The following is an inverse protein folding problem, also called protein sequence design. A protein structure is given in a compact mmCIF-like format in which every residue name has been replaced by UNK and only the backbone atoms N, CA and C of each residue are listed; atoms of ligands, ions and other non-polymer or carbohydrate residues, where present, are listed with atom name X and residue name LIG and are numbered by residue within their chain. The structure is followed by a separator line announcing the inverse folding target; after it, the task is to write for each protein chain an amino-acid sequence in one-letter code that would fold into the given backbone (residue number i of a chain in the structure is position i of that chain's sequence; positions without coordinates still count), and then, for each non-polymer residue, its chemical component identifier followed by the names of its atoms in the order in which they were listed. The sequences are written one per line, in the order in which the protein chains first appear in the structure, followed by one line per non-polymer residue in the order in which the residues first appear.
data_IF_450799770309
#
_entry.id   IF_450799770309
#
_cell.length_a   1.000
_cell.length_b   1.000
_cell.length_c   1.000
_cell.angle_alpha   90.00
_cell.angle_beta   90.00
_cell.angle_gamma   90.00
#
_symmetry.space_group_name_H-M   'P 1'
#
loop_
_entity.id
_entity.type
_entity.pdbx_description
1 polymer ?
#
# COMPACT_ATOMS: atom_id res chain seq x y z
N UNK A 1 48.28 9.11 27.46
CA UNK A 1 46.93 8.12 26.85
C UNK A 1 46.21 9.09 25.74
N UNK A 2 46.79 8.19 24.58
CA UNK A 2 45.52 8.85 23.50
C UNK A 2 44.13 8.97 23.74
N UNK A 3 43.06 9.99 23.43
CA UNK A 3 42.08 9.74 23.36
C UNK A 3 41.54 9.35 22.80
N UNK A 4 40.75 8.04 23.43
CA UNK A 4 39.72 7.65 21.93
C UNK A 4 38.56 8.53 21.30
N UNK A 5 39.15 8.84 20.10
CA UNK A 5 38.16 9.89 19.67
C UNK A 5 37.13 9.19 18.90
N UNK A 6 35.59 9.10 19.83
CA UNK A 6 34.76 8.26 19.10
C UNK A 6 34.19 9.24 17.68
N UNK A 7 34.23 8.48 16.91
CA UNK A 7 33.60 9.04 15.25
C UNK A 7 32.86 9.86 15.46
N UNK A 8 32.57 10.90 14.83
CA UNK A 8 31.25 11.30 14.66
C UNK A 8 30.04 10.93 14.66
N UNK A 9 29.45 10.49 15.08
CA UNK A 9 27.72 10.18 15.14
C UNK A 9 27.40 10.79 13.66
N UNK A 10 26.96 9.63 12.83
CA UNK A 10 26.34 9.91 11.80
C UNK A 10 25.25 10.62 11.51
N UNK A 11 25.40 12.15 11.45
CA UNK A 11 23.91 13.17 11.77
C UNK A 11 23.52 12.59 9.96
N UNK A 12 23.17 11.23 9.65
CA UNK A 12 21.97 11.26 8.48
C UNK A 12 20.59 11.84 9.66
N UNK A 13 20.75 12.85 9.91
CA UNK A 13 19.09 13.54 9.78
C UNK A 13 17.84 12.87 8.85
N UNK A 14 17.15 12.22 9.57
CA UNK A 14 16.03 11.38 8.68
C UNK A 14 15.45 12.83 7.97
N UNK A 15 15.74 12.16 5.98
CA UNK A 15 15.26 13.23 5.68
C UNK A 15 13.69 14.07 5.83
N UNK A 16 13.38 15.14 6.14
CA UNK A 16 12.61 15.79 6.30
C UNK A 16 11.50 15.65 5.47
N UNK A 17 10.02 15.19 6.35
CA UNK A 17 9.05 15.00 5.40
C UNK A 17 8.92 16.29 4.31
N UNK A 18 8.21 16.07 3.62
CA UNK A 18 7.88 17.62 2.46
C UNK A 18 7.06 18.67 3.25
N UNK A 19 7.27 19.34 3.53
CA UNK A 19 6.42 20.89 3.56
C UNK A 19 5.85 21.03 2.37
N UNK A 20 4.14 21.06 3.40
CA UNK A 20 3.23 21.32 2.10
C UNK A 20 2.78 20.47 0.80
N UNK A 21 1.14 20.43 0.69
CA UNK A 21 0.41 19.56 0.27
C UNK A 21 1.14 18.95 -1.43
N UNK A 22 1.07 20.38 -2.55
CA UNK A 22 1.94 19.52 -3.33
C UNK A 22 3.68 18.79 -3.18
N UNK A 23 4.25 19.19 -2.46
CA UNK A 23 5.32 18.82 -2.03
C UNK A 23 5.71 17.20 -1.46
N UNK A 24 4.79 16.82 -0.92
CA UNK A 24 3.82 15.41 -0.02
C UNK A 24 3.53 14.59 -1.52
N UNK A 25 3.25 15.12 -2.31
CA UNK A 25 2.39 14.21 -3.78
C UNK A 25 3.56 14.12 -4.67
N UNK A 26 4.43 14.98 -4.62
CA UNK A 26 5.99 15.10 -5.41
C UNK A 26 7.19 14.26 -4.69
N UNK A 27 7.52 14.08 -3.74
CA UNK A 27 8.46 13.22 -3.10
C UNK A 27 8.58 11.58 -2.70
N UNK A 28 9.10 11.05 -3.05
CA UNK A 28 8.68 9.75 -2.83
C UNK A 28 9.62 9.34 -1.34
N UNK A 29 8.63 8.89 -0.39
CA UNK A 29 7.53 7.47 -0.77
C UNK A 29 6.31 8.40 -0.89
N UNK A 30 6.15 9.12 -0.55
CA UNK A 30 4.79 9.65 -0.07
C UNK A 30 3.49 9.90 -1.35
N UNK A 31 4.71 9.89 -2.55
CA UNK A 31 3.86 9.92 -4.12
C UNK A 31 3.27 8.37 -4.08
N UNK A 32 3.41 7.16 -3.72
CA UNK A 32 2.78 6.75 -3.86
C UNK A 32 1.54 6.42 -2.94
N UNK A 33 1.28 7.19 -2.36
CA UNK A 33 -0.23 6.94 -1.72
C UNK A 33 -1.63 7.21 -2.37
N UNK A 34 -1.24 8.21 -3.34
CA UNK A 34 -2.16 8.52 -4.18
C UNK A 34 -2.82 7.28 -5.67
N UNK A 35 -1.40 6.70 -5.90
CA UNK A 35 -1.51 5.39 -7.01
C UNK A 35 -2.05 3.97 -6.34
N UNK A 36 -1.96 4.26 -5.02
CA UNK A 36 -2.00 3.30 -3.49
C UNK A 36 -3.72 3.03 -3.02
N UNK A 37 -4.06 4.36 -3.14
CA UNK A 37 -5.16 4.83 -2.70
C UNK A 37 -6.59 4.79 -4.15
N UNK A 38 -6.02 4.98 -5.34
CA UNK A 38 -6.76 5.03 -6.35
C UNK A 38 -6.55 3.03 -7.06
N UNK A 39 -5.29 2.59 -7.00
CA UNK A 39 -5.54 1.19 -7.90
C UNK A 39 -6.20 0.15 -6.08
N UNK A 40 -5.84 0.98 -4.98
CA UNK A 40 -6.93 -0.43 -4.11
C UNK A 40 -8.29 0.20 -4.09
N UNK A 41 -8.56 1.24 -4.35
CA UNK A 41 -10.16 1.56 -4.78
C UNK A 41 -11.02 0.56 -5.70
N UNK A 42 -10.09 0.37 -6.73
CA UNK A 42 -10.50 -0.30 -8.26
C UNK A 42 -10.87 -1.83 -7.61
N UNK A 43 -9.71 -2.32 -6.85
CA UNK A 43 -9.46 -3.82 -6.34
C UNK A 43 -10.85 -4.40 -6.26
N UNK A 44 -11.44 -3.58 -4.61
CA UNK A 44 -12.46 -3.76 -4.06
C UNK A 44 -14.10 -3.41 -5.02
N UNK A 45 -13.81 -2.64 -5.89
CA UNK A 45 -15.21 -1.98 -6.24
C UNK A 45 -15.59 -3.13 -7.08
N UNK A 46 -14.01 -3.59 -8.21
CA UNK A 46 -14.48 -4.63 -9.12
C UNK A 46 -14.47 -5.87 -8.53
N UNK A 47 -14.25 -6.52 -7.41
CA UNK A 47 -14.45 -7.43 -6.58
C UNK A 47 -15.69 -7.79 -6.28
N UNK A 48 -16.37 -6.25 -6.14
CA UNK A 48 -17.91 -6.11 -5.40
C UNK A 48 -18.72 -6.20 -6.78
N UNK A 49 -18.08 -5.17 -7.64
CA UNK A 49 -18.81 -5.24 -8.95
C UNK A 49 -19.39 -6.98 -9.90
N UNK A 50 -18.24 -8.19 -8.90
CA UNK A 50 -18.68 -9.72 -9.79
C UNK A 50 -19.91 -10.40 -8.94
N UNK A 51 -20.39 -9.46 -7.87
CA UNK A 51 -21.39 -9.76 -6.98
C UNK A 51 -20.73 -10.46 -5.56
N UNK A 52 -19.57 -10.57 -5.56
CA UNK A 52 -18.85 -11.58 -4.57
C UNK A 52 -19.05 -13.02 -5.05
N UNK A 53 -18.91 -13.42 -6.68
CA UNK A 53 -19.12 -14.81 -7.26
C UNK A 53 -18.47 -16.10 -6.41
N UNK A 54 -17.85 -16.12 -5.95
CA UNK A 54 -16.63 -16.69 -5.03
C UNK A 54 -16.50 -16.26 -3.73
N UNK A 55 -17.24 -16.40 -2.95
CA UNK A 55 -17.20 -15.84 -1.37
C UNK A 55 -16.09 -15.79 -0.89
N UNK A 56 -15.64 -16.99 -0.98
CA UNK A 56 -14.03 -17.58 0.31
C UNK A 56 -13.22 -16.58 -0.15
N UNK A 57 -12.88 -16.59 -1.92
CA UNK A 57 -11.93 -16.03 -2.30
C UNK A 57 -12.04 -14.47 -2.50
N UNK A 58 -13.38 -14.29 -2.92
CA UNK A 58 -13.38 -12.58 -2.96
C UNK A 58 -13.36 -11.55 -1.66
N UNK A 59 -13.90 -12.41 -0.43
CA UNK A 59 -14.25 -12.21 0.53
C UNK A 59 -12.81 -12.05 1.31
N UNK A 60 -11.59 -12.70 1.08
CA UNK A 60 -10.42 -12.34 1.46
C UNK A 60 -9.88 -10.87 0.89
N UNK A 61 -9.88 -10.79 -0.67
CA UNK A 61 -9.54 -10.17 -1.43
C UNK A 61 -10.34 -8.37 -1.42
N UNK A 62 -11.56 -8.73 -0.84
CA UNK A 62 -12.58 -7.58 0.09
C UNK A 62 -11.78 -6.65 1.23
N UNK A 63 -11.54 -7.81 1.83
CA UNK A 63 -11.10 -7.24 3.32
C UNK A 63 -9.91 -6.94 3.54
N UNK A 64 -8.90 -7.71 2.55
CA UNK A 64 -7.59 -6.93 2.62
C UNK A 64 -7.60 -5.69 1.70
N UNK A 65 -8.33 -5.75 0.71
CA UNK A 65 -8.27 -4.06 -0.17
C UNK A 65 -9.27 -3.36 0.64
N UNK A 66 -10.51 -3.38 0.91
CA UNK A 66 -11.09 -2.28 1.63
C UNK A 66 -10.19 -1.81 2.73
N UNK A 67 -9.64 -2.38 3.91
CA UNK A 67 -9.19 -2.54 5.12
C UNK A 67 -7.77 -1.35 5.01
N UNK A 68 -7.02 -2.20 3.55
CA UNK A 68 -5.58 -1.04 3.63
C UNK A 68 -6.10 -0.03 2.66
N UNK A 69 -7.56 -0.03 1.91
CA UNK A 69 -7.61 1.38 1.61
C UNK A 69 -7.84 2.56 2.69
N UNK A 70 -9.04 2.33 3.61
CA UNK A 70 -9.43 2.92 4.46
C UNK A 70 -7.87 3.45 5.76
N UNK A 71 -6.93 2.63 5.91
CA UNK A 71 -5.74 2.89 6.76
C UNK A 71 -5.07 3.69 5.89
N UNK A 72 -4.55 3.24 4.95
CA UNK A 72 -3.57 4.31 3.82
C UNK A 72 -4.65 5.71 3.44
N UNK A 73 -5.40 5.97 3.42
CA UNK A 73 -6.90 6.90 3.39
C UNK A 73 -6.46 8.09 4.92
N UNK A 74 -6.28 7.16 6.01
CA UNK A 74 -6.17 7.35 7.31
C UNK A 74 -4.60 8.39 7.59
N UNK A 75 -3.55 7.50 6.70
CA UNK A 75 -2.23 7.80 6.87
C UNK A 75 -1.90 9.15 6.19
N UNK A 76 -2.36 8.66 5.18
CA UNK A 76 -2.57 9.73 4.02
C UNK A 76 -2.93 11.26 4.83
N UNK A 77 -4.24 10.89 5.65
CA UNK A 77 -5.11 12.59 6.35
C UNK A 77 -3.86 12.87 7.25
N UNK A 78 -3.63 12.02 7.46
CA UNK A 78 -2.05 12.31 8.84
C UNK A 78 -1.21 12.91 8.11
N UNK A 79 -0.57 12.56 7.26
CA UNK A 79 0.43 13.34 6.72
C UNK A 79 0.20 15.01 6.49
N UNK A 80 -1.22 15.04 5.61
CA UNK A 80 -1.79 16.57 5.09
C UNK A 80 -2.07 17.24 6.51
N UNK A 81 -2.50 16.68 7.40
CA UNK A 81 -2.57 17.46 8.48
C UNK A 81 -1.40 17.63 10.13
N UNK A 82 -0.55 16.63 9.56
CA UNK A 82 0.70 16.79 10.36
C UNK A 82 1.08 15.89 12.01
N UNK A 83 -0.03 15.22 11.86
CA UNK A 83 -0.07 14.38 12.67
C UNK A 83 0.83 13.36 12.74
N UNK A 84 1.75 13.08 12.03
CA UNK A 84 2.73 12.65 12.04
C UNK A 84 4.09 12.95 12.86
N UNK A 85 3.96 14.36 12.84
CA UNK A 85 5.32 14.92 13.24
C UNK A 85 4.98 15.26 15.11
N UNK A 86 3.86 14.07 15.95
CA UNK A 86 3.94 14.17 17.22
C UNK A 86 4.65 12.78 17.62
N UNK A 87 4.94 11.42 16.50
CA UNK A 87 5.18 10.69 17.43
C UNK A 87 6.78 10.07 16.58
N UNK A 88 8.21 10.16 16.84
CA UNK A 88 9.03 9.93 16.76
C UNK A 88 8.85 8.31 15.62
N UNK A 89 8.35 7.61 16.29
CA UNK A 89 8.56 6.74 15.76
C UNK A 89 7.21 6.59 14.65
N UNK A 90 6.67 7.22 13.96
CA UNK A 90 5.80 7.13 12.57
C UNK A 90 6.24 6.74 11.29
N UNK A 91 7.60 6.79 11.29
CA UNK A 91 8.09 6.42 9.94
C UNK A 91 8.30 4.75 9.84
N UNK A 92 9.01 4.19 11.46
CA UNK A 92 8.38 3.03 11.72
C UNK A 92 6.94 2.47 11.45
N UNK A 93 6.36 3.06 11.98
CA UNK A 93 4.53 2.49 12.06
C UNK A 93 4.19 2.72 10.29
N UNK A 94 4.51 3.35 9.77
CA UNK A 94 4.44 3.72 8.06
C UNK A 94 5.00 2.79 7.61
N UNK A 95 6.35 2.25 7.57
CA UNK A 95 7.25 1.53 6.91
C UNK A 95 6.73 0.16 7.33
N UNK A 96 6.15 -0.06 8.48
CA UNK A 96 6.27 -1.59 9.34
C UNK A 96 4.12 -1.58 8.21
N UNK A 97 3.64 -1.11 8.50
CA UNK A 97 2.01 -1.11 7.91
C UNK A 97 1.84 -1.23 6.14
N UNK A 98 3.05 -0.36 5.58
CA UNK A 98 3.21 -0.42 3.92
C UNK A 98 3.93 -2.04 4.05
N UNK A 99 4.81 -2.55 4.41
CA UNK A 99 5.28 -3.91 4.28
C UNK A 99 4.22 -4.98 4.75
N UNK A 100 3.41 -5.23 5.78
CA UNK A 100 2.44 -6.00 6.31
C UNK A 100 1.44 -5.93 5.27
N UNK A 101 1.17 -4.47 4.98
CA UNK A 101 0.25 -4.83 3.46
C UNK A 101 0.60 -5.14 2.66
N UNK A 102 1.35 -4.64 2.10
CA UNK A 102 2.40 -5.39 0.83
C UNK A 102 2.41 -6.73 0.70
N UNK A 103 2.78 -8.00 1.92
CA UNK A 103 2.38 -8.98 2.14
C UNK A 103 1.19 -9.58 2.06
N UNK A 104 0.20 -8.95 2.80
CA UNK A 104 -1.34 -9.18 2.49
C UNK A 104 -1.90 -8.96 1.68
N UNK A 105 -1.75 -8.25 0.74
CA UNK A 105 -1.86 -7.59 -0.71
C UNK A 105 -1.06 -8.91 -1.92
N UNK A 106 -0.70 -9.00 -1.24
CA UNK A 106 0.47 -9.80 -2.37
C UNK A 106 -0.64 -11.57 -2.20
N UNK A 107 -1.28 -12.01 -1.20
CA UNK A 107 -2.06 -13.22 -1.01
C UNK A 107 -3.02 -12.91 -1.32
N UNK A 108 -3.77 -11.62 -1.27
CA UNK A 108 -5.29 -10.98 -2.15
C UNK A 108 -4.96 -11.34 -3.27
N UNK A 109 -3.80 -10.85 -3.89
CA UNK A 109 -3.33 -10.94 -5.62
C UNK A 109 -3.33 -12.05 -6.30
N UNK A 110 -3.02 -13.00 -5.27
CA UNK A 110 -2.82 -14.42 -5.64
C UNK A 110 -4.44 -15.47 -5.79
N UNK A 111 -5.35 -14.65 -4.73
CA UNK A 111 -6.70 -15.28 -4.50
C UNK A 111 -7.34 -15.01 -5.63
N UNK A 112 -6.97 -13.29 -5.79
CA UNK A 112 -7.95 -12.57 -7.12
C UNK A 112 -7.55 -13.15 -8.50
N UNK A 113 -6.28 -13.60 -8.70
CA UNK A 113 -5.46 -14.55 -10.04
C UNK A 113 -6.18 -15.59 -10.43
N UNK A 114 -6.31 -16.65 -9.02
CA UNK A 114 -7.19 -17.80 -8.93
C UNK A 114 -8.73 -17.67 -9.18
N UNK A 115 -9.08 -16.65 -8.99
CA UNK A 115 -10.79 -16.33 -9.16
C UNK A 115 -11.00 -16.18 -10.40
N UNK A 116 -10.05 -15.42 -11.38
CA UNK A 116 -9.93 -15.10 -12.49
C UNK A 116 -9.89 -16.24 -13.62
N UNK A 117 -9.10 -17.06 -13.40
CA UNK A 117 -8.75 -18.48 -14.07
C UNK A 117 -10.14 -19.18 -13.87
N UNK A 118 -10.81 -19.48 -12.59
CA UNK A 118 -11.79 -20.36 -12.20
C UNK A 118 -12.92 -19.13 -13.26
N UNK A 119 -13.48 -18.12 -13.48
CA UNK A 119 -14.31 -17.19 -14.37
C UNK A 119 -13.84 -17.58 -15.98
N UNK A 120 -13.19 -18.22 -16.04
CA UNK A 120 -12.65 -18.58 -17.78
C UNK A 120 -13.49 -19.55 -17.97
N UNK A 121 -14.27 -20.06 -17.57
CA UNK A 121 -14.69 -21.25 -18.06
C UNK A 121 -15.80 -21.33 -17.55
N UNK A 122 -16.43 -20.13 -16.75
CA UNK A 122 -17.82 -20.47 -15.80
C UNK A 122 -18.58 -19.08 -16.00
N UNK A 123 -17.96 -17.92 -16.17
CA UNK A 123 -18.49 -16.36 -17.07
C UNK A 123 -17.49 -15.56 -17.57
N UNK A 124 -17.57 -15.74 -18.65
CA UNK A 124 -16.97 -14.56 -19.14
C UNK A 124 -17.05 -12.69 -18.37
N UNK A 125 -18.04 -12.75 -18.38
CA UNK A 125 -18.54 -11.12 -17.70
C UNK A 125 -17.44 -11.04 -16.36
N UNK A 126 -17.66 -12.20 -15.43
CA UNK A 126 -17.02 -12.12 -14.52
C UNK A 126 -15.57 -12.29 -14.67
N UNK A 127 -15.11 -12.91 -16.06
CA UNK A 127 -13.65 -13.29 -16.36
C UNK A 127 -13.17 -11.60 -16.62
N UNK A 128 -13.55 -11.15 -17.02
CA UNK A 128 -12.96 -9.63 -17.64
C UNK A 128 -13.13 -8.75 -16.50
N UNK A 129 -13.89 -9.20 -15.74
CA UNK A 129 -13.92 -8.01 -14.35
C UNK A 129 -12.72 -8.66 -13.19
N UNK A 130 -12.44 -9.54 -12.73
CA UNK A 130 -11.43 -10.21 -12.04
C UNK A 130 -10.10 -9.95 -12.95
N UNK A 131 -10.01 -10.04 -14.13
CA UNK A 131 -8.68 -9.97 -14.99
C UNK A 131 -8.34 -8.34 -14.66
N UNK A 132 -9.08 -7.58 -14.72
CA UNK A 132 -8.74 -6.01 -14.12
C UNK A 132 -8.47 -6.05 -12.66
N UNK A 133 -9.54 -6.63 -11.59
CA UNK A 133 -8.90 -6.43 -10.12
C UNK A 133 -8.05 -7.48 -9.95
N UNK A 134 -7.61 -8.54 -10.40
CA UNK A 134 -5.95 -8.92 -10.56
C UNK A 134 -5.20 -8.22 -11.05
N UNK A 135 -4.92 -7.34 -12.31
CA UNK A 135 -4.19 -6.58 -12.35
C UNK A 135 -3.97 -5.46 -11.46
N UNK A 136 -5.02 -4.78 -11.12
CA UNK A 136 -4.64 -3.68 -10.37
C UNK A 136 -4.01 -4.38 -8.85
N UNK A 137 -4.54 -5.51 -8.58
CA UNK A 137 -4.34 -6.00 -7.11
C UNK A 137 -2.65 -6.51 -6.82
N UNK A 138 -1.66 -6.85 -8.05
CA UNK A 138 -0.52 -6.99 -8.10
C UNK A 138 -0.15 -5.57 -8.46
N UNK A 139 -0.25 -4.62 -9.07
CA UNK A 139 -0.06 -3.40 -9.06
C UNK A 139 -0.18 -2.73 -7.61
N UNK A 140 -1.47 -2.59 -6.75
CA UNK A 140 -1.44 -1.85 -5.72
C UNK A 140 -0.46 -2.88 -4.53
N UNK A 141 0.05 -4.35 -4.32
CA UNK A 141 0.93 -5.04 -3.82
C UNK A 141 2.33 -4.43 -4.16
N UNK A 142 3.08 -4.02 -5.48
CA UNK A 142 4.18 -3.52 -5.86
C UNK A 142 4.20 -2.21 -5.10
N UNK A 143 3.01 -1.34 -5.56
CA UNK A 143 3.53 0.14 -4.82
C UNK A 143 3.59 -0.12 -3.09
N UNK A 144 2.59 -0.98 -2.75
CA UNK A 144 3.06 -1.15 -0.92
C UNK A 144 4.49 -1.67 -0.84
N UNK A 145 5.04 -2.17 -1.37
CA UNK A 145 6.06 -2.66 -1.43
C UNK A 145 7.59 -1.74 -1.56
N UNK A 146 7.37 -1.17 -2.36
CA UNK A 146 7.75 0.29 -3.26
C UNK A 146 8.08 1.00 -2.05
N UNK A 147 6.98 1.29 -1.17
CA UNK A 147 6.72 2.54 -0.29
C UNK A 147 6.99 1.90 0.63
N UNK A 148 7.60 0.28 1.21
CA UNK A 148 7.72 0.79 2.68
C UNK A 148 9.36 0.59 2.89
N UNK A 149 10.22 0.31 1.17
CA UNK A 149 11.16 -0.04 0.95
C UNK A 149 11.96 1.71 1.18
N UNK A 150 11.18 2.48 -0.20
CA UNK A 150 11.29 3.83 -0.17
C UNK A 150 11.60 4.51 1.05
N UNK A 151 11.09 4.33 2.11
CA UNK A 151 10.89 5.01 3.35
C UNK A 151 11.88 4.46 4.06
N UNK A 152 12.45 3.48 4.34
CA UNK A 152 13.16 3.12 5.11
C UNK A 152 15.41 3.78 3.95
N UNK A 153 15.30 3.24 3.00
CA UNK A 153 16.31 3.50 2.31
C UNK A 153 16.82 5.08 2.02
N UNK A 154 15.84 6.09 2.18
CA UNK A 154 15.32 7.16 2.29
C UNK A 154 15.32 7.84 3.39
#
# INVERSE_FOLDING_TARGET
MASRDTPPATSYAPPEVPSGVAALFLTIPYAFFLPELVFGFWVWTLVAATHVAYPLLHGWVLYVSLTSFLVSLMLLLSYIFGFYKRFESWRVLDSLYHGTTGILYMSAAVLQAHATIISENQNLDHYYINVAASFFAFLTTLLYILHAFSIYYH
#
